data_IF_742873040525
#
_entry.id   IF_742873040525
#
_cell.length_a   1.000
_cell.length_b   1.000
_cell.length_c   1.000
_cell.angle_alpha   90.00
_cell.angle_beta   90.00
_cell.angle_gamma   90.00
#
_symmetry.space_group_name_H-M   'P 1'
#
loop_
_entity.id
_entity.type
_entity.pdbx_description
1 polymer ?
#
# COMPACT_ATOMS: atom_id res chain seq x y z
N UNK A 1 -16.23 9.30 1.92
CA UNK A 1 -14.81 9.90 1.58
C UNK A 1 -14.92 11.01 2.11
N UNK A 2 -13.81 11.90 2.37
CA UNK A 2 -14.06 13.48 3.02
C UNK A 2 -14.14 14.29 1.08
N UNK A 3 -14.53 15.32 1.74
CA UNK A 3 -14.88 16.60 0.44
C UNK A 3 -13.79 16.65 0.03
N UNK A 4 -12.59 16.98 0.76
CA UNK A 4 -11.26 17.25 0.29
C UNK A 4 -10.79 16.12 -0.85
N UNK A 5 -11.08 15.16 -0.79
CA UNK A 5 -10.02 13.87 -1.48
C UNK A 5 -11.29 13.73 -2.59
N UNK A 6 -12.60 14.08 -2.77
CA UNK A 6 -13.36 14.08 -4.35
C UNK A 6 -12.95 15.33 -4.72
N UNK A 7 -12.71 16.34 -4.15
CA UNK A 7 -11.99 17.87 -5.13
C UNK A 7 -10.78 17.62 -5.65
N UNK A 8 -9.80 17.30 -4.76
CA UNK A 8 -8.83 16.24 -5.35
C UNK A 8 -8.34 15.24 -6.86
N UNK A 9 -9.99 14.59 -6.35
CA UNK A 9 -9.72 13.67 -7.58
C UNK A 9 -10.10 14.00 -8.46
N UNK A 10 -11.39 15.48 -8.57
CA UNK A 10 -11.57 15.93 -9.99
C UNK A 10 -10.54 17.06 -10.63
N UNK A 11 -9.50 17.46 -9.87
CA UNK A 11 -8.61 18.35 -10.02
C UNK A 11 -7.60 16.88 -11.09
N UNK A 12 -7.23 16.00 -10.01
CA UNK A 12 -6.20 15.28 -10.99
C UNK A 12 -6.99 14.57 -12.04
N UNK A 13 -7.98 14.27 -12.12
CA UNK A 13 -9.18 14.05 -13.22
C UNK A 13 -8.60 15.15 -14.89
N UNK A 14 -8.93 16.33 -14.45
CA UNK A 14 -8.48 17.63 -15.04
C UNK A 14 -7.36 17.84 -15.82
N UNK A 15 -5.94 17.20 -14.97
CA UNK A 15 -4.72 17.40 -14.82
C UNK A 15 -4.70 16.52 -16.12
N UNK A 16 -4.89 15.02 -15.88
CA UNK A 16 -4.71 13.80 -16.61
C UNK A 16 -5.48 14.40 -18.17
N UNK A 17 -6.85 14.89 -18.19
CA UNK A 17 -7.22 14.91 -19.53
C UNK A 17 -6.52 16.20 -20.60
N UNK A 18 -5.77 17.07 -20.04
CA UNK A 18 -4.86 18.01 -20.24
C UNK A 18 -3.54 17.37 -20.84
N UNK A 19 -3.22 16.31 -20.32
CA UNK A 19 -2.34 15.31 -20.91
C UNK A 19 -0.77 15.67 -20.27
N UNK A 20 -0.76 16.47 -18.88
CA UNK A 20 0.07 16.58 -17.79
C UNK A 20 0.38 15.16 -18.05
N UNK A 21 1.84 15.24 -18.26
CA UNK A 21 2.91 14.12 -17.62
C UNK A 21 3.33 14.37 -16.37
N UNK A 22 2.95 13.16 -15.29
CA UNK A 22 2.22 12.82 -14.28
C UNK A 22 2.73 11.73 -13.33
N UNK A 23 3.60 11.35 -12.17
CA UNK A 23 3.25 10.08 -11.99
C UNK A 23 2.17 9.31 -11.56
N UNK A 24 1.94 8.02 -11.48
CA UNK A 24 0.39 7.39 -10.96
C UNK A 24 0.14 7.54 -9.77
N UNK A 25 -0.95 8.02 -9.99
CA UNK A 25 -1.28 8.70 -8.47
C UNK A 25 -1.58 8.11 -7.17
N UNK A 26 -1.88 6.57 -7.55
CA UNK A 26 -2.14 5.45 -6.73
C UNK A 26 -0.90 5.12 -5.49
N UNK A 27 0.39 4.98 -6.56
CA UNK A 27 1.99 4.59 -6.14
C UNK A 27 2.78 5.58 -6.05
N UNK A 28 2.74 6.32 -7.12
CA UNK A 28 3.85 8.14 -7.02
C UNK A 28 4.62 7.04 -8.25
N UNK A 29 4.80 6.64 -8.53
CA UNK A 29 5.75 6.04 -9.56
C UNK A 29 6.02 6.54 -10.89
N UNK A 30 7.24 7.32 -11.34
CA UNK A 30 6.94 7.52 -12.88
C UNK A 30 6.81 6.32 -14.09
N UNK A 31 5.70 5.71 -14.06
CA UNK A 31 5.39 4.32 -14.55
C UNK A 31 4.50 4.39 -15.77
N UNK A 32 3.59 5.78 -15.41
CA UNK A 32 2.35 6.16 -16.44
C UNK A 32 2.93 5.83 -17.86
N UNK A 33 1.74 5.35 -19.00
CA UNK A 33 2.62 5.84 -20.35
C UNK A 33 1.81 7.15 -21.04
N UNK A 34 2.53 7.46 -22.05
CA UNK A 34 2.07 8.81 -22.55
C UNK A 34 1.10 9.04 -23.21
N UNK A 35 0.41 7.43 -23.61
CA UNK A 35 -0.86 8.29 -23.93
C UNK A 35 -1.87 7.27 -22.89
N UNK A 36 -2.35 8.58 -22.72
CA UNK A 36 -3.08 8.32 -21.25
C UNK A 36 -3.93 7.03 -20.88
N UNK A 37 -4.81 7.01 -22.44
CA UNK A 37 -6.18 5.69 -22.66
C UNK A 37 -5.43 4.49 -22.77
N UNK A 38 -4.17 3.98 -22.79
CA UNK A 38 -3.36 2.98 -22.90
C UNK A 38 -2.91 2.48 -21.38
N UNK A 39 -3.16 3.29 -20.03
CA UNK A 39 -3.12 3.39 -19.35
C UNK A 39 -4.02 2.42 -18.85
N UNK A 40 -4.44 1.70 -16.91
CA UNK A 40 -5.50 1.51 -17.13
C UNK A 40 -6.34 2.40 -16.12
N UNK A 41 -7.72 1.89 -16.23
CA UNK A 41 -9.01 2.98 -15.12
C UNK A 41 -9.39 2.21 -14.39
N UNK A 42 -9.09 3.43 -13.32
CA UNK A 42 -9.07 2.88 -11.60
C UNK A 42 -10.26 2.36 -11.61
N UNK A 43 -10.62 1.01 -10.83
CA UNK A 43 -11.81 1.09 -10.19
C UNK A 43 -12.61 1.69 -9.20
N UNK A 44 -11.65 2.65 -8.13
CA UNK A 44 -12.01 3.03 -6.91
C UNK A 44 -12.05 5.02 -7.63
N UNK A 45 -11.69 5.32 -8.60
CA UNK A 45 -11.53 6.78 -8.41
C UNK A 45 -12.10 6.87 -10.21
N UNK A 46 -13.43 7.36 -10.28
CA UNK A 46 -14.35 7.78 -11.55
C UNK A 46 -12.95 8.42 -12.40
N UNK A 47 -13.26 8.19 -13.90
CA UNK A 47 -12.59 8.33 -14.64
C UNK A 47 -11.02 8.99 -14.89
N UNK A 48 -10.24 8.71 -13.78
CA UNK A 48 -8.80 8.18 -13.17
C UNK A 48 -8.42 7.14 -13.80
N UNK A 49 -6.77 7.28 -14.61
CA UNK A 49 -5.98 6.45 -14.93
C UNK A 49 -4.75 6.16 -13.55
N UNK A 50 -4.66 4.85 -13.73
CA UNK A 50 -3.08 4.51 -13.35
C UNK A 50 -2.51 3.44 -13.98
N UNK A 51 -1.31 3.31 -13.50
CA UNK A 51 -0.13 2.52 -14.22
C UNK A 51 -0.78 1.00 -14.22
N UNK A 52 -0.64 0.34 -15.23
CA UNK A 52 -1.08 -0.99 -15.45
C UNK A 52 -0.48 -2.02 -14.36
N UNK A 53 -0.09 -1.78 -13.60
CA UNK A 53 0.30 -2.33 -12.64
C UNK A 53 -0.35 -2.13 -11.14
N UNK A 54 -0.82 -0.90 -11.08
CA UNK A 54 -1.79 -0.15 -9.70
C UNK A 54 -3.37 -1.05 -10.66
N UNK A 55 -3.63 -1.14 -11.97
CA UNK A 55 -4.75 -1.52 -12.36
C UNK A 55 -4.83 -2.68 -12.31
N UNK A 56 -4.05 -4.00 -12.59
CA UNK A 56 -3.95 -5.23 -11.76
C UNK A 56 -4.18 -5.39 -10.20
N UNK A 57 -3.47 -4.38 -9.59
CA UNK A 57 -3.12 -4.71 -7.83
C UNK A 57 -4.64 -4.15 -7.32
N UNK A 58 -5.76 -3.10 -8.35
CA UNK A 58 -6.98 -2.92 -7.53
C UNK A 58 -7.76 -4.23 -8.10
N UNK A 59 -7.85 -4.84 -9.31
CA UNK A 59 -8.21 -6.05 -9.49
C UNK A 59 -8.50 -6.89 -8.71
N UNK A 60 -7.03 -7.25 -8.05
CA UNK A 60 -6.84 -8.80 -7.47
C UNK A 60 -7.25 -8.13 -5.98
N UNK A 61 -7.28 -6.85 -5.30
CA UNK A 61 -7.20 -6.43 -4.03
C UNK A 61 -8.58 -6.02 -3.71
N UNK A 62 -9.75 -6.21 -5.35
CA UNK A 62 -10.85 -6.43 -5.06
C UNK A 62 -11.36 -7.73 -5.20
N UNK A 63 -11.07 -8.91 -5.94
CA UNK A 63 -11.71 -10.08 -5.69
C UNK A 63 -11.29 -10.14 -4.45
N UNK A 64 -10.05 -10.45 -3.59
CA UNK A 64 -10.11 -10.57 -2.21
C UNK A 64 -10.46 -9.77 -1.18
N UNK A 65 -11.54 -8.89 -2.04
CA UNK A 65 -12.00 -7.58 -0.47
C UNK A 65 -11.36 -7.05 0.32
N UNK A 66 -10.49 -6.47 -0.09
CA UNK A 66 -9.39 -5.63 0.41
C UNK A 66 -9.03 -4.77 -0.19
N UNK A 67 -9.56 -3.99 -0.88
CA UNK A 67 -9.15 -2.60 -1.88
C UNK A 67 -8.40 -1.82 -0.78
N UNK A 68 -7.29 -1.22 -1.37
CA UNK A 68 -6.83 -0.08 -0.65
C UNK A 68 -7.61 1.15 -0.60
N UNK A 69 -7.52 1.53 0.34
CA UNK A 69 -8.30 3.03 0.71
C UNK A 69 -7.81 4.64 0.26
N UNK A 70 -8.57 4.98 -0.84
CA UNK A 70 -7.96 6.29 -1.07
C UNK A 70 -7.10 7.26 -0.10
N UNK A 71 -7.10 6.94 0.66
CA UNK A 71 -6.42 7.88 1.76
C UNK A 71 -4.56 7.50 2.12
N UNK A 72 -5.10 6.43 0.98
CA UNK A 72 -3.06 5.62 1.02
C UNK A 72 -2.82 5.63 -0.38
N UNK A 73 -3.21 6.38 -0.88
CA UNK A 73 -2.88 6.38 -2.14
C UNK A 73 -1.66 7.91 -2.22
N UNK A 74 -0.76 7.61 -3.24
CA UNK A 74 0.39 8.52 -3.21
C UNK A 74 -0.01 10.05 -2.89
N UNK A 75 -0.82 10.05 -4.19
CA UNK A 75 -1.44 11.46 -4.46
C UNK A 75 -1.89 12.25 -3.10
N UNK A 76 -2.20 11.75 -2.09
CA UNK A 76 -3.11 11.99 -0.93
C UNK A 76 -2.37 11.26 0.72
N UNK A 77 -0.82 11.10 0.03
CA UNK A 77 0.08 11.03 1.55
C UNK A 77 1.00 12.19 1.65
N UNK A 78 0.75 12.82 2.36
CA UNK A 78 1.39 14.31 2.69
C UNK A 78 3.03 13.59 3.50
N UNK A 79 4.28 13.96 2.69
CA UNK A 79 5.26 13.72 2.92
C UNK A 79 5.82 13.25 1.86
N UNK A 80 7.60 13.51 2.18
CA UNK A 80 8.46 12.84 1.13
C UNK A 80 8.14 11.01 0.84
N UNK A 81 8.19 10.76 -0.53
CA UNK A 81 8.04 9.89 -1.21
C UNK A 81 8.95 9.41 -0.26
N UNK A 82 8.57 7.58 -0.61
CA UNK A 82 8.70 6.69 -1.42
C UNK A 82 10.27 5.92 -0.98
N UNK A 83 10.02 5.38 0.51
CA UNK A 83 10.83 4.21 0.54
C UNK A 83 9.76 2.70 0.17
N UNK A 84 10.47 2.64 -0.72
CA UNK A 84 9.74 1.54 -1.59
C UNK A 84 10.65 0.50 -0.97
N UNK A 85 10.35 -0.33 -1.20
CA UNK A 85 11.59 -1.58 -0.90
C UNK A 85 11.65 -2.34 -2.47
N UNK A 86 10.90 -2.07 -3.63
CA UNK A 86 10.72 -3.17 -4.64
C UNK A 86 12.43 -2.90 -5.09
N UNK A 87 12.98 -2.26 -4.93
CA UNK A 87 14.54 -1.91 -5.51
C UNK A 87 15.58 -2.30 -4.37
N UNK A 88 15.17 -2.65 -3.35
CA UNK A 88 16.21 -2.96 -2.25
C UNK A 88 15.90 -4.62 -2.12
N UNK A 89 17.19 -5.00 -2.01
CA UNK A 89 17.26 -6.54 -1.60
C UNK A 89 16.70 -7.39 -0.46
N UNK A 90 15.52 -8.05 -0.44
CA UNK A 90 14.92 -8.91 0.76
C UNK A 90 15.40 -8.81 1.63
N UNK A 91 17.06 -8.95 2.10
CA UNK A 91 17.68 -9.24 3.41
C UNK A 91 17.94 -8.18 3.99
N UNK A 92 18.14 -7.11 3.46
CA UNK A 92 18.18 -5.59 3.77
C UNK A 92 17.10 -4.85 3.96
N UNK A 93 15.69 -4.78 3.27
CA UNK A 93 14.64 -4.28 3.56
C UNK A 93 14.42 -4.83 4.96
N UNK A 94 14.49 -5.96 5.26
CA UNK A 94 13.90 -7.05 6.49
C UNK A 94 14.68 -6.16 7.64
N UNK A 95 16.02 -5.55 7.23
CA UNK A 95 16.73 -5.21 8.47
C UNK A 95 15.71 -3.73 9.23
N UNK A 96 15.66 -2.89 8.33
CA UNK A 96 14.55 -1.68 8.11
C UNK A 96 13.14 -2.09 8.80
N UNK A 97 12.34 -3.13 8.46
CA UNK A 97 11.20 -3.76 8.54
C UNK A 97 11.18 -4.27 10.09
N UNK A 98 12.40 -5.07 10.45
CA UNK A 98 12.72 -5.33 12.03
C UNK A 98 12.41 -4.37 12.73
N UNK A 99 13.53 -3.58 12.58
CA UNK A 99 13.80 -2.41 13.32
C UNK A 99 12.83 -0.96 13.12
N UNK A 100 12.07 -1.14 12.73
CA UNK A 100 11.45 0.35 12.45
C UNK A 100 9.89 0.04 12.49
N UNK A 101 9.80 -0.88 11.36
CA UNK A 101 8.11 -1.55 11.08
C UNK A 101 7.19 -2.34 12.23
N UNK A 102 8.08 -3.21 12.71
CA UNK A 102 7.36 -4.22 13.25
C UNK A 102 7.04 -3.72 14.63
N UNK A 103 7.71 -2.86 15.37
CA UNK A 103 6.95 -2.54 16.60
C UNK A 103 5.66 -1.63 16.76
N UNK A 104 5.59 -0.74 15.62
CA UNK A 104 4.56 0.25 14.48
C UNK A 104 3.67 -0.78 14.93
N UNK A 105 3.14 -2.07 13.67
CA UNK A 105 2.90 -3.06 13.00
C UNK A 105 2.40 -4.12 14.78
N UNK A 106 2.91 -3.93 15.81
CA UNK A 106 2.92 -5.07 16.85
C UNK A 106 1.61 -4.03 17.50
N UNK A 107 1.89 -2.45 17.41
CA UNK A 107 0.23 -1.79 18.25
C UNK A 107 -0.20 -1.55 17.36
N UNK A 108 -0.55 -1.65 15.97
CA UNK A 108 -1.67 -2.09 15.26
C UNK A 108 -2.39 -2.84 15.55
N UNK A 109 -1.90 -4.29 15.81
CA UNK A 109 -2.02 -5.38 15.73
C UNK A 109 -3.30 -5.59 16.93
N UNK A 110 -2.49 -5.10 18.02
CA UNK A 110 -3.09 -4.56 19.64
C UNK A 110 -4.36 -4.18 19.43
N UNK A 111 -4.28 -3.04 19.02
CA UNK A 111 -5.53 -2.04 18.48
C UNK A 111 -6.71 -2.50 17.78
N UNK A 112 -6.71 -3.73 16.88
CA UNK A 112 -7.53 -4.33 16.17
C UNK A 112 -7.43 -5.62 16.83
N UNK A 113 -7.19 -6.14 18.01
CA UNK A 113 -7.58 -7.62 18.83
C UNK A 113 -8.76 -6.72 19.71
N UNK A 114 -8.07 -5.53 20.22
CA UNK A 114 -9.21 -4.53 21.15
C UNK A 114 -10.59 -3.81 20.54
N UNK A 115 -10.68 -4.09 18.97
CA UNK A 115 -12.02 -4.04 18.18
C UNK A 115 -12.03 -2.62 17.63
N UNK A 116 -10.67 -2.09 17.45
CA UNK A 116 -10.61 -0.92 16.20
C UNK A 116 -10.98 -1.55 14.92
N UNK A 117 -11.50 -0.90 14.12
CA UNK A 117 -11.78 -0.58 12.45
C UNK A 117 -10.48 -1.16 12.12
N UNK A 118 -11.00 -2.03 11.39
CA UNK A 118 -9.72 -2.24 10.79
C UNK A 118 -9.23 -1.51 9.46
N UNK A 119 -10.47 -0.68 8.77
CA UNK A 119 -9.89 0.38 7.88
C UNK A 119 -9.43 1.66 8.43
N UNK A 120 -9.72 2.09 9.43
CA UNK A 120 -9.13 2.88 10.31
C UNK A 120 -7.09 2.39 10.82
N UNK A 121 -7.00 1.58 10.88
CA UNK A 121 -5.90 0.51 11.33
C UNK A 121 -4.84 0.58 10.45
N UNK A 122 -5.70 0.27 9.36
CA UNK A 122 -4.92 -0.04 7.14
C UNK A 122 -4.41 0.95 7.15
N UNK A 123 -5.11 2.38 7.52
CA UNK A 123 -4.41 3.87 6.73
C UNK A 123 -3.15 3.96 7.82
N UNK A 124 -3.74 3.63 8.84
CA UNK A 124 -2.42 4.26 10.37
C UNK A 124 -1.50 3.47 9.53
N UNK A 125 -1.28 1.72 9.54
CA UNK A 125 -0.53 0.99 9.11
C UNK A 125 0.24 1.69 7.96
N UNK A 126 -0.38 1.97 7.03
CA UNK A 126 0.16 2.22 5.72
C UNK A 126 1.11 3.40 5.70
N UNK A 127 0.30 4.72 6.57
CA UNK A 127 1.01 5.85 7.08
C UNK A 127 2.16 5.67 7.69
N UNK A 128 2.67 4.92 8.61
CA UNK A 128 3.38 4.62 9.84
C UNK A 128 4.31 3.57 9.19
N UNK A 129 3.86 3.05 7.99
CA UNK A 129 5.28 1.94 7.71
C UNK A 129 5.36 2.00 6.46
N UNK A 130 5.95 3.29 5.49
CA UNK A 130 6.31 3.59 4.12
C UNK A 130 7.25 2.07 3.31
N UNK A 131 6.44 1.85 2.28
CA UNK A 131 6.76 0.73 1.29
C UNK A 131 6.11 -0.61 1.72
N UNK A 132 5.18 -0.63 3.04
CA UNK A 132 4.08 -1.74 3.11
C UNK A 132 3.09 -1.71 1.85
N UNK A 133 2.93 -2.80 1.00
CA UNK A 133 2.05 -3.41 -0.18
C UNK A 133 0.67 -2.97 0.29
N UNK A 134 0.49 -4.04 1.44
CA UNK A 134 -0.84 -5.00 2.02
C UNK A 134 -0.81 -5.36 3.50
N UNK A 135 -1.98 -5.28 4.09
CA UNK A 135 -2.15 -5.73 5.66
C UNK A 135 -3.39 -6.12 5.49
N UNK A 136 -3.55 -7.26 6.15
CA UNK A 136 -4.85 -7.99 6.41
C UNK A 136 -5.02 -8.27 7.75
N UNK A 137 -6.30 -8.71 7.81
CA UNK A 137 -7.33 -9.24 9.55
C UNK A 137 -7.37 -10.40 9.51
N UNK A 138 -6.99 -11.36 8.46
CA UNK A 138 -7.32 -12.57 8.69
C UNK A 138 -6.82 -13.38 7.40
N UNK A 139 -5.65 -13.81 8.09
CA UNK A 139 -4.74 -14.01 9.34
C UNK A 139 -3.96 -12.62 9.64
N UNK A 140 -3.39 -12.06 10.36
CA UNK A 140 -3.34 -10.70 10.33
C UNK A 140 -1.72 -10.46 9.91
N UNK A 141 -1.86 -10.14 9.12
CA UNK A 141 0.25 -10.15 8.09
C UNK A 141 -0.20 -8.99 7.84
N UNK A 142 1.42 -8.20 7.29
CA UNK A 142 1.71 -7.19 6.73
C UNK A 142 2.71 -7.88 5.54
N UNK A 143 2.27 -6.80 4.37
CA UNK A 143 3.30 -7.75 3.52
C UNK A 143 4.01 -6.68 2.63
N UNK A 144 5.52 -6.90 1.96
CA UNK A 144 6.43 -5.46 1.05
C UNK A 144 6.65 -6.48 0.32
N UNK A 145 6.94 -5.92 -1.12
CA UNK A 145 7.31 -6.38 -1.96
C UNK A 145 8.77 -5.50 -1.92
N UNK A 146 9.81 -6.61 -2.35
CA UNK A 146 11.46 -6.35 -2.77
C UNK A 146 11.69 -6.80 -3.76
N UNK A 147 13.13 -6.58 -3.95
CA UNK A 147 13.40 -6.82 -5.28
C UNK A 147 13.68 -7.90 -5.92
N UNK A 148 13.85 -9.10 -4.86
CA UNK A 148 14.00 -10.21 -5.18
C UNK A 148 12.71 -11.06 -4.58
N UNK A 149 11.78 -10.70 -4.10
CA UNK A 149 10.54 -11.46 -3.76
C UNK A 149 9.37 -10.23 -2.80
N UNK A 150 8.69 -10.99 -1.78
CA UNK A 150 7.99 -10.17 -0.83
C UNK A 150 8.57 -10.70 0.69
N UNK A 151 8.13 -9.84 1.63
CA UNK A 151 8.51 -9.96 3.31
C UNK A 151 6.96 -9.95 3.31
N UNK A 152 7.16 -10.97 4.55
CA UNK A 152 5.15 -11.27 4.94
C UNK A 152 5.86 -10.90 6.49
N UNK A 153 4.78 -10.44 7.19
CA UNK A 153 5.10 -10.61 8.54
C UNK A 153 3.91 -10.45 9.66
N UNK A 154 3.74 -11.87 10.19
CA UNK A 154 2.93 -12.67 10.55
C UNK A 154 2.66 -12.18 11.74
N UNK A 155 1.61 -12.00 12.62
CA UNK A 155 1.49 -11.26 14.27
C UNK A 155 0.62 -12.85 14.55
N UNK A 156 0.97 -13.21 15.89
CA UNK A 156 -0.10 -14.01 16.50
C UNK A 156 0.04 -13.47 17.81
N UNK A 157 -1.27 -13.53 18.93
CA UNK A 157 -1.78 -13.29 20.24
C UNK A 157 -1.04 -15.06 20.66
N UNK A 158 -0.21 -14.77 21.59
CA UNK A 158 0.44 -16.16 22.55
C UNK A 158 0.21 -15.72 24.23
N UNK A 159 -0.67 -15.84 25.11
CA UNK A 159 -1.28 -15.44 26.48
C UNK A 159 -1.14 -14.12 26.19
N UNK A 160 -0.18 -13.47 27.03
CA UNK A 160 -0.02 -11.95 26.96
C UNK A 160 0.94 -11.13 26.25
N UNK A 161 1.75 -12.17 25.15
CA UNK A 161 2.04 -11.49 24.34
C UNK A 161 2.22 -11.56 23.21
N UNK A 162 2.59 -10.67 22.14
CA UNK A 162 2.90 -10.81 20.83
C UNK A 162 4.29 -11.35 20.70
N UNK A 163 3.81 -12.66 19.63
CA UNK A 163 4.50 -13.38 18.56
C UNK A 163 4.51 -12.96 17.55
N UNK A 164 5.64 -12.79 16.27
CA UNK A 164 6.10 -11.85 15.07
C UNK A 164 7.25 -12.56 14.41
N UNK A 165 6.48 -13.33 13.55
CA UNK A 165 6.61 -14.08 12.44
C UNK A 165 7.20 -13.10 11.31
N UNK A 166 8.80 -13.40 10.89
CA UNK A 166 9.18 -12.53 9.80
C UNK A 166 9.83 -13.33 8.03
N UNK A 167 9.54 -13.44 7.43
CA UNK A 167 9.79 -14.15 6.36
C UNK A 167 10.01 -13.65 5.31
N UNK A 168 10.93 -13.63 4.33
CA UNK A 168 11.56 -12.81 2.45
C UNK A 168 11.08 -14.58 2.29
N UNK A 169 10.02 -14.51 1.30
CA UNK A 169 9.56 -15.34 0.38
C UNK A 169 10.50 -15.08 -0.84
N UNK A 170 11.66 -15.46 -1.48
CA UNK A 170 12.21 -15.34 -2.81
C UNK A 170 11.40 -15.67 -3.67
N UNK A 171 11.56 -15.24 -4.72
CA UNK A 171 11.19 -15.25 -6.16
C UNK A 171 11.91 -16.56 -6.73
N UNK A 172 11.77 -18.12 -7.10
CA UNK A 172 12.33 -19.23 -7.47
C UNK A 172 12.81 -18.60 -8.80
N UNK A 173 13.93 -19.00 -9.16
CA UNK A 173 15.31 -18.80 -9.97
C UNK A 173 14.32 -19.44 -11.29
#
# INVERSE_FOLDING_TARGET
MSKSIQEALLDLKARQEAGEKMPCPRCGRDTMKPDLHTNALSRHADGIYVCDDCGTAEAMLDFMRNPLPLECWAQFREGEATADFKAVPGEEALKTIKAEHVPRLIRIFQQWKAGTDFKALRIAAMKECPGLTQIWEEPFQALYTVADGEIVIRFRQNNDAVEVAADHLTKAK
#
